data_IF_551576904085
#
_entry.id   IF_551576904085
#
_cell.length_a   1.000
_cell.length_b   1.000
_cell.length_c   1.000
_cell.angle_alpha   90.00
_cell.angle_beta   90.00
_cell.angle_gamma   90.00
#
_symmetry.space_group_name_H-M   'P 1'
#
loop_
_entity.id
_entity.type
_entity.pdbx_description
1 polymer ?
#
# COMPACT_ATOMS: atom_id res chain seq x y z
N UNK A 1 -17.73 25.61 -5.41
CA UNK A 1 -17.99 24.58 -6.58
C UNK A 1 -16.80 24.17 -6.57
N UNK A 2 -16.71 22.91 -6.43
CA UNK A 2 -15.61 22.12 -6.99
C UNK A 2 -15.12 22.38 -7.97
N UNK A 3 -13.70 22.87 -8.51
CA UNK A 3 -13.63 23.21 -9.30
C UNK A 3 -13.45 21.64 -9.86
N UNK A 4 -13.67 21.13 -11.60
CA UNK A 4 -13.60 20.05 -12.06
C UNK A 4 -12.04 19.33 -12.01
N UNK A 5 -11.57 18.67 -11.26
CA UNK A 5 -10.06 18.60 -11.18
C UNK A 5 -10.07 17.63 -9.92
N UNK A 6 -9.14 16.29 -10.49
CA UNK A 6 -8.71 15.42 -9.19
C UNK A 6 -7.51 15.98 -8.63
N UNK A 7 -7.81 15.93 -7.30
CA UNK A 7 -6.55 16.75 -6.25
C UNK A 7 -6.23 15.33 -5.61
N UNK A 8 -4.96 15.67 -5.32
CA UNK A 8 -3.87 14.61 -4.89
C UNK A 8 -3.00 15.04 -3.80
N UNK A 9 -3.08 15.42 -2.69
CA UNK A 9 -2.13 15.59 -1.58
C UNK A 9 -1.77 14.44 -0.93
N UNK A 10 -0.03 14.66 -1.12
CA UNK A 10 1.23 13.66 -0.23
C UNK A 10 1.54 14.38 0.51
N UNK A 11 1.48 13.36 1.64
CA UNK A 11 2.45 13.88 2.72
C UNK A 11 3.18 13.00 3.09
N UNK A 12 4.83 13.85 2.86
CA UNK A 12 5.98 12.76 3.28
C UNK A 12 6.44 12.83 2.15
N UNK A 13 7.56 13.74 1.83
CA UNK A 13 8.42 13.89 0.24
C UNK A 13 9.92 13.14 0.56
N UNK A 14 9.93 11.94 1.39
CA UNK A 14 10.68 11.37 1.00
C UNK A 14 10.99 10.03 -0.14
N UNK A 15 11.75 9.35 0.30
CA UNK A 15 11.99 8.41 -1.14
C UNK A 15 11.02 7.90 -1.57
N UNK A 16 9.82 7.79 -1.30
CA UNK A 16 8.90 7.08 -1.69
C UNK A 16 7.91 7.96 -2.16
N UNK A 17 7.88 9.21 -0.90
CA UNK A 17 7.10 9.86 -1.43
C UNK A 17 7.51 10.78 -3.26
N UNK A 18 8.96 11.32 -3.32
CA UNK A 18 9.19 11.71 -4.39
C UNK A 18 9.36 10.61 -5.53
N UNK A 19 9.36 9.47 -5.16
CA UNK A 19 8.73 8.58 -6.53
C UNK A 19 7.59 8.55 -7.19
N UNK A 20 6.49 8.35 -6.02
CA UNK A 20 5.05 8.41 -6.03
C UNK A 20 4.76 9.77 -7.09
N UNK A 21 5.14 10.92 -6.68
CA UNK A 21 4.97 12.43 -7.07
C UNK A 21 5.48 11.96 -8.34
N UNK A 22 6.88 11.73 -8.91
CA UNK A 22 7.34 11.46 -10.49
C UNK A 22 6.03 10.47 -11.34
N UNK A 23 5.93 9.72 -10.69
CA UNK A 23 5.04 8.64 -11.37
C UNK A 23 3.18 8.78 -11.70
N UNK A 24 3.02 9.40 -10.57
CA UNK A 24 1.94 10.61 -10.57
C UNK A 24 1.89 11.35 -11.89
N UNK A 25 2.75 12.22 -12.49
CA UNK A 25 3.16 13.18 -13.51
C UNK A 25 3.18 12.63 -14.28
N UNK A 26 3.94 11.33 -14.66
CA UNK A 26 4.53 10.55 -15.97
C UNK A 26 3.09 9.70 -16.31
N UNK A 27 2.37 9.71 -15.35
CA UNK A 27 1.22 8.94 -15.71
C UNK A 27 -0.06 10.08 -15.81
N UNK A 28 0.07 11.12 -15.84
CA UNK A 28 -1.04 12.01 -15.70
C UNK A 28 -2.42 11.85 -15.09
N UNK A 29 -2.28 11.28 -13.73
CA UNK A 29 -3.52 10.98 -13.10
C UNK A 29 -4.01 11.92 -12.42
N UNK A 30 -3.44 13.01 -12.21
CA UNK A 30 -3.66 14.03 -11.13
C UNK A 30 -4.07 15.33 -11.95
N UNK A 31 -4.59 16.15 -11.74
CA UNK A 31 -4.64 17.33 -12.49
C UNK A 31 -4.20 18.78 -11.66
N UNK A 32 -4.22 18.14 -10.29
CA UNK A 32 -3.68 19.11 -9.21
C UNK A 32 -3.26 18.04 -8.11
N UNK A 33 -1.90 18.33 -8.18
CA UNK A 33 -1.04 17.74 -7.50
C UNK A 33 -0.31 18.79 -5.99
N UNK A 34 -0.65 18.34 -4.52
CA UNK A 34 -0.11 19.08 -3.64
C UNK A 34 1.34 18.11 -2.92
N UNK A 35 2.19 18.67 -2.72
CA UNK A 35 3.15 18.20 -1.70
C UNK A 35 3.47 19.11 -0.45
N UNK A 36 3.36 18.24 0.52
CA UNK A 36 3.48 18.14 1.77
C UNK A 36 4.54 17.57 2.79
N UNK A 37 5.62 18.71 3.56
CA UNK A 37 6.48 17.92 4.08
C UNK A 37 6.95 18.78 5.17
N UNK A 38 7.61 18.19 6.20
CA UNK A 38 8.03 18.98 7.08
C UNK A 38 9.82 19.82 6.77
N UNK A 39 10.43 19.57 5.43
CA UNK A 39 11.65 19.56 4.76
C UNK A 39 10.77 20.80 3.86
N UNK A 40 10.54 22.03 4.29
CA UNK A 40 10.00 22.55 2.94
C UNK A 40 10.81 23.45 1.70
N UNK A 41 12.08 23.10 2.16
CA UNK A 41 12.73 23.59 1.07
C UNK A 41 13.05 22.57 -0.21
N UNK A 42 12.90 21.39 0.67
CA UNK A 42 13.43 20.25 -0.54
C UNK A 42 12.25 20.17 -1.71
N UNK A 43 10.52 20.01 -0.51
CA UNK A 43 9.59 19.97 -1.45
C UNK A 43 9.57 21.21 -2.08
N UNK A 44 9.70 22.48 -2.29
CA UNK A 44 10.48 23.39 -2.86
C UNK A 44 11.08 23.06 -4.11
N UNK A 45 12.09 22.77 -4.00
CA UNK A 45 13.02 22.18 -4.99
C UNK A 45 12.99 20.96 -5.93
N UNK A 46 11.55 19.82 -5.36
CA UNK A 46 11.08 18.71 -6.07
C UNK A 46 9.77 19.43 -6.75
N UNK A 47 9.34 20.14 -6.05
CA UNK A 47 8.05 20.99 -6.89
C UNK A 47 8.56 21.26 -8.12
N UNK A 48 9.44 22.27 -8.18
CA UNK A 48 10.13 23.08 -8.81
C UNK A 48 10.39 22.32 -10.51
N UNK A 49 11.50 21.48 -10.04
CA UNK A 49 11.94 20.26 -10.77
C UNK A 49 10.78 19.41 -11.01
N UNK A 50 9.78 18.75 -10.94
CA UNK A 50 8.56 18.13 -11.16
C UNK A 50 7.64 18.96 -12.36
N UNK A 51 7.33 20.34 -12.07
CA UNK A 51 7.01 21.56 -12.65
C UNK A 51 7.49 21.68 -14.23
N UNK A 52 9.07 21.53 -14.20
CA UNK A 52 9.71 21.70 -15.23
C UNK A 52 9.45 20.03 -16.28
N UNK A 53 9.30 19.28 -16.16
CA UNK A 53 8.64 17.79 -16.33
C UNK A 53 7.87 18.30 -16.98
N UNK A 54 6.52 18.80 -16.90
CA UNK A 54 4.96 18.65 -16.83
C UNK A 54 4.75 18.63 -18.51
N UNK A 55 5.77 19.73 -19.16
CA UNK A 55 5.89 20.05 -20.83
C UNK A 55 5.77 18.61 -21.32
N UNK A 56 5.95 17.17 -20.63
CA UNK A 56 6.21 16.51 -20.90
C UNK A 56 5.51 15.31 -20.38
N UNK A 57 4.39 15.59 -19.40
CA UNK A 57 3.20 14.73 -19.12
C UNK A 57 1.94 14.21 -20.11
N UNK A 58 1.70 13.19 -19.93
CA UNK A 58 0.48 12.81 -21.38
C UNK A 58 -0.61 14.05 -20.77
N UNK A 59 -0.80 14.76 -19.65
CA UNK A 59 -2.22 15.60 -19.69
C UNK A 59 -1.54 16.78 -18.53
N UNK A 60 -2.52 17.77 -18.63
CA UNK A 60 -1.68 19.28 -18.01
C UNK A 60 -1.93 18.53 -16.18
N UNK A 61 -1.27 18.89 -15.49
CA UNK A 61 -0.85 18.90 -14.10
C UNK A 61 -0.63 19.88 -13.53
N UNK A 62 -0.62 20.55 -12.60
CA UNK A 62 -0.37 21.62 -11.46
C UNK A 62 0.23 21.46 -10.59
N UNK A 63 1.42 21.42 -10.16
CA UNK A 63 2.57 20.37 -8.92
C UNK A 63 2.60 21.58 -8.45
N UNK A 64 2.07 21.37 -6.52
CA UNK A 64 2.27 22.62 -5.72
C UNK A 64 3.01 22.04 -4.58
N UNK A 65 3.17 23.44 -3.72
CA UNK A 65 3.79 22.63 -2.50
C UNK A 65 2.91 23.65 -1.27
N UNK A 66 2.47 22.38 -0.91
CA UNK A 66 1.15 22.89 -0.21
C UNK A 66 1.44 22.68 1.42
N UNK A 67 0.21 23.36 1.99
CA UNK A 67 0.02 22.99 3.59
C UNK A 67 -0.88 22.41 4.04
N UNK A 68 -1.14 21.75 5.43
CA UNK A 68 -2.87 21.13 5.31
C UNK A 68 -4.22 21.18 5.20
N UNK A 69 -4.06 22.88 4.98
CA UNK A 69 -5.31 23.34 4.52
C UNK A 69 -5.87 22.74 3.20
N UNK A 70 -4.39 22.38 2.04
CA UNK A 70 -5.14 22.25 0.97
C UNK A 70 -5.19 20.54 0.98
N UNK A 71 -5.69 19.80 1.90
CA UNK A 71 -5.89 18.76 2.26
C UNK A 71 -8.04 18.95 2.02
N UNK A 72 -8.40 20.11 2.29
CA UNK A 72 -9.98 20.66 2.55
C UNK A 72 -10.63 19.45 1.47
N UNK A 73 -10.27 20.10 -0.07
CA UNK A 73 -11.00 19.88 -1.35
C UNK A 73 -10.40 18.69 -2.09
N UNK A 74 -9.37 18.00 -0.99
CA UNK A 74 -8.52 16.89 -1.92
C UNK A 74 -9.54 15.72 -1.86
N UNK A 75 -9.28 14.61 -3.73
CA UNK A 75 -9.79 13.59 -3.43
C UNK A 75 -9.07 12.47 -2.74
N UNK A 76 -7.64 12.38 -3.00
CA UNK A 76 -7.31 11.68 -2.15
C UNK A 76 -6.08 12.26 -1.36
N UNK A 77 -5.77 11.70 -0.27
CA UNK A 77 -4.44 11.84 0.42
C UNK A 77 -3.72 10.72 0.52
N UNK A 78 -2.52 10.94 0.48
CA UNK A 78 -1.45 9.76 0.25
C UNK A 78 -0.78 10.01 1.89
N UNK A 79 -0.24 9.46 2.40
CA UNK A 79 0.46 9.18 3.52
C UNK A 79 1.63 8.20 3.49
N UNK A 80 3.10 8.64 3.15
CA UNK A 80 3.93 8.26 2.89
C UNK A 80 5.21 8.58 3.72
N UNK A 81 4.68 9.62 5.03
CA UNK A 81 5.19 10.25 6.28
C UNK A 81 5.56 8.57 7.54
N UNK A 82 6.64 8.56 7.37
CA UNK A 82 6.87 8.19 8.86
C UNK A 82 8.67 7.74 9.10
N UNK A 83 8.97 7.40 10.12
CA UNK A 83 10.27 7.10 10.72
C UNK A 83 10.57 5.91 10.11
N UNK A 84 12.16 5.80 9.70
CA UNK A 84 12.80 4.64 9.54
C UNK A 84 13.20 3.96 10.87
N UNK A 85 13.12 2.52 10.98
CA UNK A 85 13.50 2.03 12.25
C UNK A 85 14.83 2.31 12.49
N UNK A 86 15.33 2.75 13.88
CA UNK A 86 17.23 3.33 14.07
C UNK A 86 17.63 1.84 14.25
N UNK A 87 18.88 1.44 14.59
CA UNK A 87 19.85 0.87 14.87
C UNK A 87 19.45 0.27 16.88
N UNK A 88 18.95 -0.47 17.12
CA UNK A 88 18.32 -1.33 18.26
C UNK A 88 17.18 -0.95 18.66
N UNK A 89 16.55 -0.37 17.90
CA UNK A 89 14.89 0.35 18.30
C UNK A 89 14.24 -1.30 18.20
N UNK A 90 13.46 -1.09 18.93
CA UNK A 90 12.31 -2.80 18.54
C UNK A 90 10.89 -2.22 17.71
N UNK A 91 10.70 -3.52 17.30
CA UNK A 91 9.56 -3.28 16.59
C UNK A 91 8.27 -2.32 17.14
N UNK A 92 8.05 -2.84 18.02
CA UNK A 92 7.24 -1.91 19.48
C UNK A 92 7.26 -0.85 19.20
N UNK A 93 8.50 -0.04 19.71
CA UNK A 93 8.77 1.41 20.01
C UNK A 93 8.47 1.89 18.42
N UNK A 94 8.96 1.27 17.33
CA UNK A 94 8.91 1.65 16.10
C UNK A 94 7.52 1.95 15.46
N UNK A 95 6.78 0.95 15.73
CA UNK A 95 5.22 1.41 15.95
C UNK A 95 4.37 2.27 16.62
N UNK A 96 5.31 2.53 17.79
CA UNK A 96 4.29 3.58 18.80
C UNK A 96 4.60 4.86 18.09
N UNK A 97 6.15 4.88 17.74
CA UNK A 97 6.74 5.78 17.12
C UNK A 97 5.91 6.68 16.18
N UNK A 98 5.59 5.44 14.95
CA UNK A 98 4.91 6.17 13.84
C UNK A 98 3.60 5.83 13.93
N UNK A 99 2.88 5.54 14.87
CA UNK A 99 1.59 6.01 15.23
C UNK A 99 1.32 6.88 15.98
N UNK A 100 2.43 7.83 16.66
CA UNK A 100 1.87 8.98 17.07
C UNK A 100 2.17 9.80 15.88
N UNK A 101 3.39 10.29 14.78
CA UNK A 101 3.66 10.63 13.97
C UNK A 101 2.27 10.74 13.07
N UNK A 102 1.72 9.26 12.56
CA UNK A 102 0.00 9.60 12.14
C UNK A 102 -0.90 10.29 12.63
N UNK A 103 -0.81 10.51 14.00
CA UNK A 103 -2.20 10.81 14.51
C UNK A 103 -1.94 12.39 14.49
N UNK A 104 -0.72 12.70 14.47
CA UNK A 104 -0.38 14.53 14.32
C UNK A 104 -0.99 14.80 13.01
N UNK A 105 -0.35 14.20 12.33
CA UNK A 105 -0.52 14.29 10.35
C UNK A 105 -1.87 13.87 10.43
N UNK A 106 -2.98 13.15 10.40
CA UNK A 106 -4.65 12.75 10.15
C UNK A 106 -5.33 13.56 10.70
N UNK A 107 -4.91 14.01 12.43
CA UNK A 107 -5.49 15.48 12.97
C UNK A 107 -5.27 16.23 12.08
N UNK A 108 -3.99 16.85 11.61
CA UNK A 108 -4.09 18.49 10.94
C UNK A 108 -4.96 18.34 9.43
N UNK A 109 -4.70 17.15 8.83
CA UNK A 109 -5.68 16.92 7.85
C UNK A 109 -7.42 16.67 8.17
N UNK A 110 -7.56 16.13 9.27
CA UNK A 110 -9.56 16.17 9.76
C UNK A 110 -9.84 17.35 10.32
N UNK A 111 -8.60 18.48 10.59
CA UNK A 111 -9.41 19.50 10.96
C UNK A 111 -8.90 20.76 9.55
N UNK A 112 -8.65 20.32 8.64
CA UNK A 112 -8.60 21.06 7.62
C UNK A 112 -10.26 20.82 6.95
N UNK A 113 -10.91 20.23 7.59
CA UNK A 113 -12.76 19.67 7.00
C UNK A 113 -12.36 18.70 5.76
N UNK A 114 -11.42 18.01 5.36
CA UNK A 114 -11.02 16.75 4.72
C UNK A 114 -12.05 15.88 4.35
N UNK A 115 -12.68 15.22 3.68
CA UNK A 115 -14.11 14.10 3.33
C UNK A 115 -13.80 13.42 2.27
N UNK A 116 -12.45 13.28 1.92
CA UNK A 116 -11.90 12.25 0.58
C UNK A 116 -11.55 10.85 1.12
N UNK A 117 -10.90 10.05 0.47
CA UNK A 117 -9.89 9.01 0.78
C UNK A 117 -8.58 9.17 1.54
N UNK A 118 -8.02 8.04 2.54
CA UNK A 118 -6.63 7.97 2.82
C UNK A 118 -6.12 6.72 1.90
N UNK A 119 -4.67 6.88 1.92
CA UNK A 119 -4.39 6.27 1.06
C UNK A 119 -2.73 5.69 1.99
N UNK A 120 -2.87 4.83 2.67
CA UNK A 120 -1.26 4.81 3.49
C UNK A 120 -0.29 3.82 3.23
N UNK A 121 0.73 4.24 3.47
CA UNK A 121 2.08 3.70 2.64
C UNK A 121 3.19 3.54 3.89
N UNK A 122 2.91 4.21 4.95
CA UNK A 122 3.76 4.25 5.77
C UNK A 122 3.85 2.94 6.71
N UNK A 123 4.75 2.41 7.43
CA UNK A 123 4.76 1.15 7.54
C UNK A 123 5.02 1.30 9.79
N UNK A 124 4.12 0.52 10.39
CA UNK A 124 3.92 -0.80 9.42
C UNK A 124 2.07 -0.47 9.16
N UNK A 125 2.23 -0.50 7.83
CA UNK A 125 0.85 -0.20 7.05
C UNK A 125 -0.62 -0.58 8.01
N UNK A 126 -0.43 -1.75 8.03
CA UNK A 126 -1.75 -2.50 8.29
C UNK A 126 -2.39 -2.23 9.49
N UNK A 127 -1.33 -1.92 10.37
CA UNK A 127 -1.87 -1.19 11.65
C UNK A 127 -2.15 0.07 11.33
N UNK A 128 -1.24 1.02 10.95
CA UNK A 128 -1.53 2.69 11.08
C UNK A 128 -2.98 2.80 9.49
N UNK A 129 -3.30 2.28 9.15
CA UNK A 129 -4.30 1.92 8.22
C UNK A 129 -5.60 1.73 9.24
N UNK A 130 -5.53 0.91 10.22
CA UNK A 130 -6.88 0.66 11.17
C UNK A 130 -6.51 1.43 11.54
N UNK A 131 -5.27 2.20 12.72
CA UNK A 131 -5.50 3.54 13.42
C UNK A 131 -6.12 4.72 12.85
N UNK A 132 -5.50 4.99 11.27
CA UNK A 132 -6.56 6.14 10.63
C UNK A 132 -7.64 5.84 10.41
N UNK A 133 -8.15 5.13 10.62
CA UNK A 133 -9.38 4.36 10.12
C UNK A 133 -10.37 4.66 11.66
N UNK A 134 -10.20 3.96 12.62
CA UNK A 134 -10.53 3.95 13.87
C UNK A 134 -10.09 5.37 14.47
N UNK A 135 -9.74 6.39 14.40
CA UNK A 135 -9.06 7.71 15.46
C UNK A 135 -10.01 8.59 14.30
N UNK A 136 -10.27 8.69 13.04
CA UNK A 136 -10.87 9.61 11.76
C UNK A 136 -12.46 8.85 11.94
N UNK A 137 -12.41 8.10 12.13
CA UNK A 137 -14.24 7.30 12.45
C UNK A 137 -15.26 7.11 10.80
N UNK A 138 -14.33 7.71 9.75
CA UNK A 138 -14.38 7.30 7.91
C UNK A 138 -14.67 5.68 8.05
N UNK A 139 -15.86 5.92 6.67
CA UNK A 139 -15.86 4.55 6.50
C UNK A 139 -14.77 3.82 6.31
N UNK A 140 -14.93 2.41 6.28
CA UNK A 140 -13.53 1.48 6.21
C UNK A 140 -12.79 1.10 4.86
N UNK A 141 -13.79 2.01 3.58
CA UNK A 141 -13.73 1.83 2.17
C UNK A 141 -12.83 3.28 1.82
N UNK A 142 -12.82 4.14 2.60
CA UNK A 142 -12.60 5.35 2.04
C UNK A 142 -10.89 5.29 3.17
N UNK A 143 -10.58 5.09 3.92
CA UNK A 143 -9.01 4.19 4.65
C UNK A 143 -8.30 3.14 4.05
N UNK A 144 -7.65 3.27 3.61
CA UNK A 144 -7.42 2.24 2.24
C UNK A 144 -5.32 2.33 2.80
N UNK A 145 -4.62 1.18 2.91
CA UNK A 145 -3.30 0.98 2.73
C UNK A 145 -2.87 -0.16 2.08
N UNK A 146 -1.61 0.20 1.40
CA UNK A 146 -1.04 -0.24 0.09
C UNK A 146 -1.04 -1.62 0.09
N UNK A 147 -1.06 -2.18 1.73
CA UNK A 147 -1.40 -3.69 1.50
C UNK A 147 -0.34 -4.42 0.94
N UNK A 148 -0.46 -5.56 0.42
CA UNK A 148 0.57 -6.77 -0.30
C UNK A 148 0.56 -6.50 -1.86
N UNK A 149 -0.04 -5.87 -2.08
CA UNK A 149 0.09 -4.92 -3.52
C UNK A 149 1.48 -5.22 -4.04
N UNK A 150 2.49 -4.83 -3.22
CA UNK A 150 3.91 -5.01 -3.96
C UNK A 150 4.45 -6.44 -3.71
N UNK A 151 4.04 -6.57 -2.41
CA UNK A 151 4.67 -8.06 -2.56
C UNK A 151 3.96 -9.13 -3.18
N UNK A 152 2.81 -9.45 -3.61
CA UNK A 152 2.31 -9.79 -4.76
C UNK A 152 3.02 -9.26 -5.98
N UNK A 153 3.43 -8.37 -6.78
CA UNK A 153 3.70 -8.05 -7.83
C UNK A 153 5.29 -8.79 -7.87
N UNK A 154 6.02 -8.55 -6.57
CA UNK A 154 7.43 -9.28 -6.66
C UNK A 154 6.82 -11.05 -6.90
N UNK A 155 6.08 -11.94 -5.67
CA UNK A 155 5.65 -12.94 -6.15
C UNK A 155 5.73 -13.15 -7.85
N UNK A 156 4.39 -12.33 -8.40
CA UNK A 156 4.29 -12.01 -9.93
C UNK A 156 5.34 -12.38 -11.00
N UNK A 157 6.51 -11.22 -10.42
CA UNK A 157 7.49 -11.22 -11.11
C UNK A 157 8.73 -12.22 -11.34
N UNK A 158 9.25 -13.01 -9.77
CA UNK A 158 9.51 -13.72 -9.72
C UNK A 158 9.18 -16.09 -10.07
N UNK A 159 8.09 -15.86 -10.62
CA UNK A 159 6.92 -16.90 -10.74
C UNK A 159 6.99 -16.12 -12.60
N UNK A 160 7.15 -15.45 -13.07
CA UNK A 160 7.32 -15.03 -14.31
C UNK A 160 8.93 -15.21 -15.11
N UNK A 161 9.89 -14.90 -14.05
CA UNK A 161 11.26 -15.18 -14.49
C UNK A 161 11.13 -16.92 -14.76
N UNK A 162 10.93 -17.60 -13.66
CA UNK A 162 10.60 -19.08 -13.41
C UNK A 162 10.31 -19.99 -14.77
N UNK A 163 8.92 -19.47 -15.63
CA UNK A 163 8.17 -19.89 -16.44
C UNK A 163 8.60 -19.51 -17.72
N UNK A 164 8.93 -18.01 -17.58
CA UNK A 164 9.31 -17.78 -18.97
C UNK A 164 8.15 -16.67 -19.53
N UNK A 165 7.55 -16.17 -18.89
CA UNK A 165 6.33 -15.20 -19.07
C UNK A 165 6.24 -13.90 -18.72
N UNK A 166 5.50 -13.45 -19.19
CA UNK A 166 5.59 -11.90 -19.01
C UNK A 166 4.76 -11.86 -17.26
N UNK A 167 4.98 -11.05 -16.54
CA UNK A 167 4.60 -10.73 -15.34
C UNK A 167 2.79 -10.81 -15.20
N UNK A 168 2.48 -9.44 -16.46
CA UNK A 168 1.30 -9.60 -16.20
C UNK A 168 0.27 -10.99 -16.58
N UNK A 169 0.87 -11.92 -16.77
CA UNK A 169 0.40 -13.37 -17.29
C UNK A 169 0.18 -14.45 -15.91
N UNK A 170 0.54 -13.96 -15.24
CA UNK A 170 1.10 -14.44 -13.75
C UNK A 170 -0.34 -13.50 -12.81
N UNK A 171 -1.08 -14.63 -12.23
CA UNK A 171 -2.38 -14.11 -11.56
C UNK A 171 -1.67 -15.24 -10.10
N UNK A 172 -1.00 -14.55 -9.37
CA UNK A 172 -0.60 -14.88 -7.99
C UNK A 172 -0.73 -13.72 -6.74
N UNK A 173 -1.33 -13.87 -6.01
CA UNK A 173 -1.48 -13.20 -4.46
C UNK A 173 -0.71 -13.49 -3.53
N UNK A 174 0.62 -12.08 -2.68
CA UNK A 174 0.66 -12.79 -1.39
C UNK A 174 -0.73 -11.96 -0.69
N UNK A 175 -1.36 -12.34 0.73
CA UNK A 175 -2.65 -11.78 1.28
C UNK A 175 -2.08 -11.60 3.09
N UNK A 176 -2.88 -11.22 3.67
CA UNK A 176 -2.15 -11.39 4.95
C UNK A 176 -1.26 -9.98 5.64
N UNK A 177 -1.10 -9.77 6.22
CA UNK A 177 0.26 -8.73 7.27
C UNK A 177 1.02 -8.66 6.11
N UNK A 178 1.37 -7.02 5.80
CA UNK A 178 2.81 -7.00 4.73
C UNK A 178 3.59 -6.32 5.94
N UNK A 179 4.39 -7.88 5.67
CA UNK A 179 5.28 -7.84 6.79
C UNK A 179 5.78 -10.15 6.95
N UNK A 180 6.36 -10.06 8.18
CA UNK A 180 6.79 -11.33 8.65
C UNK A 180 5.94 -12.88 8.42
N UNK A 181 4.57 -12.35 8.31
CA UNK A 181 3.56 -13.36 8.63
C UNK A 181 2.27 -13.46 7.37
N UNK A 182 2.94 -12.51 6.22
CA UNK A 182 2.97 -12.47 5.04
C UNK A 182 2.56 -14.03 4.57
N UNK A 183 1.52 -14.26 3.41
CA UNK A 183 1.71 -15.87 2.46
C UNK A 183 0.83 -15.68 1.26
N UNK A 184 1.89 -16.54 0.63
CA UNK A 184 1.60 -16.99 -1.32
C UNK A 184 0.36 -17.61 -0.88
N UNK A 185 -0.76 -17.20 -1.60
CA UNK A 185 -2.13 -18.38 -2.25
C UNK A 185 -1.09 -19.42 -3.17
N UNK A 186 -0.53 -20.02 -2.94
CA UNK A 186 -0.14 -21.11 -3.89
C UNK A 186 -0.74 -22.03 -4.92
N UNK A 187 -2.48 -22.58 -3.84
CA UNK A 187 -3.44 -23.39 -4.26
C UNK A 187 -4.07 -22.33 -5.45
N UNK A 188 -4.02 -20.77 -6.08
CA UNK A 188 -4.88 -20.51 -6.46
C UNK A 188 -3.92 -19.75 -7.61
N UNK A 189 -2.75 -19.63 -7.55
CA UNK A 189 -1.80 -19.39 -8.62
C UNK A 189 -1.47 -20.16 -9.82
N UNK A 190 -1.54 -19.21 -10.78
CA UNK A 190 -2.06 -19.78 -12.20
C UNK A 190 -1.64 -19.17 -13.17
N UNK A 191 -1.25 -19.53 -13.78
CA UNK A 191 -1.00 -19.08 -15.40
C UNK A 191 -1.89 -19.26 -16.75
N UNK A 192 -2.66 -18.54 -17.15
CA UNK A 192 -3.87 -19.29 -17.83
C UNK A 192 -4.58 -20.00 -17.35
N UNK A 193 -5.13 -20.60 -16.26
CA UNK A 193 -5.38 -21.32 -15.18
C UNK A 193 -4.96 -22.69 -14.98
N UNK A 194 -3.69 -22.56 -15.44
CA UNK A 194 -2.47 -23.64 -15.54
C UNK A 194 -1.97 -23.39 -13.87
N UNK A 195 -2.03 -24.57 -12.83
CA UNK A 195 -1.76 -24.17 -11.47
C UNK A 195 0.10 -24.18 -11.30
N UNK A 196 0.53 -22.88 -11.28
CA UNK A 196 2.04 -22.55 -11.10
C UNK A 196 2.66 -23.58 -10.23
N UNK A 197 2.04 -23.36 -8.89
CA UNK A 197 2.28 -24.91 -8.14
C UNK A 197 2.86 -26.10 -8.66
N UNK A 198 1.88 -26.56 -9.19
CA UNK A 198 1.85 -27.79 -9.82
C UNK A 198 3.22 -28.00 -11.16
N UNK A 199 3.08 -26.90 -12.07
CA UNK A 199 4.55 -26.88 -12.95
C UNK A 199 5.76 -26.48 -12.34
N UNK A 200 5.49 -26.13 -11.33
CA UNK A 200 6.82 -26.05 -10.44
C UNK A 200 7.42 -27.37 -10.40
N UNK A 201 6.64 -27.94 -9.78
CA UNK A 201 6.87 -29.07 -9.36
C UNK A 201 7.24 -30.26 -9.92
N UNK A 202 6.30 -30.14 -11.29
CA UNK A 202 6.62 -30.95 -12.40
C UNK A 202 7.87 -30.96 -13.18
N UNK A 203 8.30 -29.24 -13.50
CA UNK A 203 9.40 -29.35 -13.82
C UNK A 203 11.31 -29.30 -13.19
N UNK A 204 10.93 -29.36 -11.91
CA UNK A 204 11.70 -29.38 -10.94
C UNK A 204 12.24 -31.15 -10.51
N UNK A 205 10.61 -31.27 -10.16
CA UNK A 205 10.46 -32.89 -9.25
C UNK A 205 10.34 -32.55 -7.49
N UNK A 206 10.26 -30.85 -7.03
CA UNK A 206 10.28 -31.01 -5.65
C UNK A 206 9.12 -29.30 -5.81
N UNK A 207 9.00 -29.43 -4.81
CA UNK A 207 8.20 -28.34 -3.94
C UNK A 207 8.82 -27.27 -3.52
N UNK A 208 10.71 -27.08 -3.55
CA UNK A 208 11.56 -26.57 -3.35
C UNK A 208 11.30 -25.61 -3.76
N UNK A 209 11.08 -25.59 -5.18
CA UNK A 209 11.09 -24.09 -6.13
C UNK A 209 10.11 -23.34 -5.53
N UNK A 210 8.97 -23.23 -5.41
CA UNK A 210 7.92 -22.72 -4.46
C UNK A 210 8.44 -21.91 -3.37
N UNK A 211 9.08 -23.24 -2.37
CA UNK A 211 9.59 -22.13 -1.22
C UNK A 211 10.24 -21.06 -1.65
N UNK A 212 11.48 -21.57 -2.53
CA UNK A 212 12.61 -20.85 -2.62
C UNK A 212 11.93 -19.25 -3.29
N UNK A 213 11.16 -19.56 -4.18
CA UNK A 213 10.26 -18.16 -4.75
C UNK A 213 9.59 -17.19 -3.81
N UNK A 214 8.99 -17.95 -3.05
CA UNK A 214 7.91 -17.48 -1.82
C UNK A 214 9.51 -16.40 -0.63
N UNK A 215 10.45 -17.13 -0.20
CA UNK A 215 11.28 -16.71 0.25
C UNK A 215 12.09 -15.51 -0.24
N UNK A 216 12.31 -15.51 -1.51
CA UNK A 216 12.69 -14.45 -2.22
C UNK A 216 11.88 -13.46 -2.44
N UNK A 217 10.42 -13.37 -2.69
CA UNK A 217 9.64 -12.50 -2.72
C UNK A 217 9.67 -11.86 -1.33
N UNK A 218 9.57 -12.40 -0.16
CA UNK A 218 9.68 -11.92 1.29
C UNK A 218 10.86 -11.29 1.74
N UNK A 219 12.13 -11.50 1.53
CA UNK A 219 13.15 -11.49 1.72
C UNK A 219 13.71 -10.15 0.63
N UNK A 220 13.08 -9.64 -0.63
CA UNK A 220 13.38 -8.96 -1.48
C UNK A 220 13.77 -7.60 -1.06
N UNK A 221 12.99 -7.06 -0.36
CA UNK A 221 13.00 -5.48 0.51
C UNK A 221 14.49 -5.45 0.93
N UNK A 222 14.67 -6.74 1.93
CA UNK A 222 16.12 -6.35 3.05
C UNK A 222 17.20 -6.13 1.86
N UNK A 223 17.36 -7.42 0.83
CA UNK A 223 18.13 -6.60 0.08
C UNK A 223 18.64 -5.90 -0.97
N UNK A 224 16.96 -5.35 -1.22
CA UNK A 224 16.92 -3.65 -1.73
C UNK A 224 17.54 -3.09 -0.91
N UNK A 225 17.05 -2.95 0.58
CA UNK A 225 17.27 -2.01 1.44
C UNK A 225 19.55 -1.86 1.88
N UNK A 226 19.59 -2.83 1.81
CA UNK A 226 21.08 -3.05 2.10
C UNK A 226 22.10 -2.30 1.20
N UNK A 227 21.30 -2.84 0.11
CA UNK A 227 22.43 -2.46 -1.51
C UNK A 227 22.19 -0.70 -1.29
N UNK A 228 20.68 0.02 -1.08
CA UNK A 228 20.52 1.32 -1.71
C UNK A 228 19.92 2.28 -0.72
N UNK A 229 19.52 1.22 0.47
CA UNK A 229 19.12 2.45 1.41
C UNK A 229 17.42 2.25 2.25
N UNK A 230 16.82 2.40 0.89
CA UNK A 230 15.68 1.89 0.97
C UNK A 230 15.18 1.42 -0.16
N UNK A 231 13.89 0.93 -0.50
CA UNK A 231 13.25 0.46 -1.01
C UNK A 231 12.09 1.21 -1.86
N UNK A 232 11.68 1.86 -3.16
CA UNK A 232 11.18 3.17 -3.28
C UNK A 232 10.16 3.18 -4.65
N UNK A 233 10.77 2.71 -5.79
CA UNK A 233 10.04 2.55 -7.00
C UNK A 233 8.95 1.90 -7.24
N UNK A 234 9.31 0.46 -6.62
CA UNK A 234 7.85 -0.27 -6.68
C UNK A 234 6.54 -0.02 -6.10
N UNK A 235 6.92 0.66 -4.89
CA UNK A 235 5.87 0.89 -4.20
C UNK A 235 5.51 2.39 -4.43
N UNK A 236 6.12 2.85 -5.18
CA UNK A 236 5.80 4.60 -5.85
C UNK A 236 4.53 4.17 -6.80
N UNK A 237 5.29 3.03 -7.83
CA UNK A 237 3.94 2.46 -8.77
C UNK A 237 2.89 1.81 -8.27
N UNK A 238 3.20 1.55 -7.27
CA UNK A 238 1.42 0.94 -6.45
C UNK A 238 0.81 1.62 -6.30
N UNK A 239 1.28 3.20 -5.44
CA UNK A 239 0.58 4.02 -5.04
C UNK A 239 -0.30 4.75 -6.08
N UNK A 240 0.61 4.83 -7.17
CA UNK A 240 0.14 5.50 -8.53
C UNK A 240 -1.09 4.56 -8.82
N UNK A 241 -0.50 3.27 -9.05
CA UNK A 241 -2.19 2.27 -9.41
C UNK A 241 -3.15 2.41 -8.52
N UNK A 242 -3.16 2.50 -7.37
CA UNK A 242 -4.39 2.35 -6.07
C UNK A 242 -4.98 3.67 -6.47
N UNK A 243 -3.87 4.89 -6.69
CA UNK A 243 -4.67 6.27 -7.13
C UNK A 243 -5.89 6.18 -8.19
N UNK A 244 -4.67 5.44 -9.44
CA UNK A 244 -5.43 5.64 -10.53
C UNK A 244 -7.03 4.92 -10.25
N UNK A 245 -6.87 3.61 -9.83
CA UNK A 245 -8.02 2.89 -9.72
C UNK A 245 -9.04 3.84 -9.01
N UNK A 246 -8.99 4.32 -7.62
CA UNK A 246 -9.97 5.37 -7.30
C UNK A 246 -10.23 6.94 -8.18
N UNK A 247 -9.39 7.16 -8.51
CA UNK A 247 -9.27 8.88 -9.15
C UNK A 247 -10.26 8.45 -10.77
N UNK A 248 -9.70 7.39 -11.38
CA UNK A 248 -10.33 6.69 -12.91
C UNK A 248 -11.41 5.92 -12.37
N UNK A 249 -11.93 5.78 -11.54
CA UNK A 249 -13.42 4.42 -11.51
C UNK A 249 -13.18 3.26 -11.81
N UNK A 250 -11.38 2.56 -12.28
CA UNK A 250 -11.25 1.43 -13.13
C UNK A 250 -11.67 -0.07 -12.65
N UNK A 251 -12.15 0.48 -11.10
CA UNK A 251 -12.51 -1.24 -11.10
C UNK A 251 -12.02 -2.36 -10.77
N UNK A 252 -11.03 -2.01 -10.61
CA UNK A 252 -9.38 -3.11 -10.56
C UNK A 252 -9.64 -3.96 -8.69
N UNK A 253 -9.16 -5.33 -9.02
CA UNK A 253 -9.05 -5.88 -7.91
C UNK A 253 -7.55 -5.71 -7.78
N UNK A 254 -7.31 -5.57 -6.57
CA UNK A 254 -5.76 -5.15 -6.08
C UNK A 254 -5.90 -5.89 -4.15
N UNK A 255 -4.35 -6.12 -3.57
CA UNK A 255 -4.31 -6.53 -2.62
C UNK A 255 -3.95 -5.88 -1.32
N UNK A 256 -5.05 -4.81 -1.52
CA UNK A 256 -5.17 -3.81 -0.40
C UNK A 256 -5.02 -3.73 0.73
N UNK A 257 -4.59 -3.47 1.63
CA UNK A 257 -4.64 -3.36 3.32
C UNK A 257 -6.28 -2.73 3.62
N UNK A 258 -7.49 -3.54 4.11
CA UNK A 258 -8.88 -3.02 4.27
C UNK A 258 -9.27 -4.01 5.15
N UNK A 259 -9.92 -3.49 6.12
CA UNK A 259 -11.00 -4.32 7.50
C UNK A 259 -11.35 -5.30 6.79
N UNK A 260 -11.58 -5.92 7.60
CA UNK A 260 -12.26 -7.47 7.43
C UNK A 260 -13.65 -7.07 8.03
N UNK A 261 -14.96 -7.60 7.90
CA UNK A 261 -15.93 -7.79 8.05
C UNK A 261 -16.73 -9.21 8.23
N UNK A 262 -15.98 -10.16 8.28
CA UNK A 262 -16.28 -11.63 8.40
C UNK A 262 -15.87 -12.44 7.16
N UNK A 263 -14.84 -12.06 6.47
CA UNK A 263 -14.36 -13.09 5.55
C UNK A 263 -13.12 -13.88 5.93
N UNK A 264 -12.79 -14.97 5.28
CA UNK A 264 -11.66 -15.62 5.61
C UNK A 264 -11.72 -16.35 7.14
N UNK A 265 -13.07 -17.09 7.23
CA UNK A 265 -13.13 -17.73 8.68
C UNK A 265 -13.99 -16.90 9.68
N UNK A 266 -14.73 -15.80 9.54
CA UNK A 266 -15.18 -14.71 10.10
C UNK A 266 -14.24 -13.56 10.95
N UNK A 267 -12.97 -13.28 10.39
CA UNK A 267 -12.72 -12.31 11.18
C UNK A 267 -13.02 -10.95 10.88
N UNK A 268 -12.91 -9.94 12.20
CA UNK A 268 -13.52 -8.72 11.72
C UNK A 268 -12.63 -7.57 12.50
N UNK A 269 -12.45 -6.54 11.93
CA UNK A 269 -11.90 -5.52 12.68
C UNK A 269 -10.58 -5.44 12.11
N UNK A 270 -9.66 -6.45 11.64
CA UNK A 270 -8.68 -6.24 11.10
C UNK A 270 -8.24 -5.71 9.85
N UNK A 271 -7.02 -4.92 9.76
CA UNK A 271 -6.71 -4.69 8.50
C UNK A 271 -5.92 -5.14 8.04
N UNK A 272 -5.48 -5.94 6.48
CA UNK A 272 -4.54 -6.65 5.92
C UNK A 272 -4.68 -6.89 4.47
N UNK A 273 -3.93 -7.42 4.21
CA UNK A 273 -3.74 -7.11 2.32
C UNK A 273 -4.73 -8.90 2.03
N UNK A 274 -5.84 -7.84 1.27
CA UNK A 274 -6.84 -9.12 0.88
C UNK A 274 -6.90 -8.75 -0.95
N UNK A 275 -7.51 -9.49 -2.00
CA UNK A 275 -7.59 -8.83 -3.03
C UNK A 275 -9.06 -8.43 -2.60
N UNK A 276 -9.02 -7.03 -3.34
CA UNK A 276 -10.33 -6.20 -3.27
C UNK A 276 -10.58 -5.16 -4.01
N UNK A 277 -11.63 -4.76 -4.35
CA UNK A 277 -12.13 -3.99 -5.86
C UNK A 277 -12.57 -2.64 -5.22
N UNK A 278 -11.46 -2.12 -5.80
CA UNK A 278 -10.99 -1.02 -5.74
C UNK A 278 -11.25 0.38 -7.28
N UNK A 279 -12.78 1.91 -6.44
CA UNK A 279 -12.81 2.64 -7.88
C UNK A 279 -12.84 3.65 -7.18
N UNK A 280 -13.72 4.52 -7.92
CA UNK A 280 -14.59 5.94 -7.15
C UNK A 280 -14.95 5.79 -5.92
N UNK A 281 -15.35 4.81 -5.60
CA UNK A 281 -15.86 4.89 -4.10
C UNK A 281 -15.10 4.06 -3.15
N UNK A 282 -14.08 3.99 -3.16
CA UNK A 282 -12.93 3.38 -2.13
C UNK A 282 -12.89 1.75 -2.52
N UNK A 283 -12.15 1.24 -1.37
CA UNK A 283 -12.22 -0.06 -1.41
C UNK A 283 -13.38 -0.59 -0.88
N UNK A 284 -14.49 -1.47 -1.89
CA UNK A 284 -15.71 -1.37 -1.61
C UNK A 284 -16.20 -2.96 -1.30
N UNK A 285 -15.17 -3.78 -1.86
CA UNK A 285 -15.71 -5.69 -1.56
C UNK A 285 -14.37 -6.27 -2.15
N UNK A 286 -14.39 -6.91 -0.90
CA UNK A 286 -13.38 -8.15 -0.81
C UNK A 286 -14.00 -9.54 -1.30
N UNK A 287 -13.15 -9.86 -2.46
CA UNK A 287 -12.89 -10.99 -3.17
C UNK A 287 -12.41 -11.82 -2.59
N UNK A 288 -12.92 -12.62 -1.35
CA UNK A 288 -12.66 -13.65 -0.40
C UNK A 288 -12.18 -15.17 -1.62
N UNK A 289 -10.57 -15.71 -1.17
CA UNK A 289 -10.24 -16.69 -1.93
C UNK A 289 -10.28 -17.75 -1.54
N UNK A 290 -10.52 -18.60 -1.57
CA UNK A 290 -10.77 -20.08 -1.29
C UNK A 290 -9.46 -20.35 -0.74
N UNK A 291 -8.96 -21.07 0.67
CA UNK A 291 -7.70 -21.32 1.63
C UNK A 291 -7.46 -22.62 1.19
N UNK A 292 -6.28 -23.43 1.15
CA UNK A 292 -6.40 -24.42 1.85
C UNK A 292 -6.09 -24.70 3.64
N UNK A 293 -6.01 -25.40 3.90
CA UNK A 293 -5.92 -25.68 5.23
C UNK A 293 -5.01 -25.45 6.23
N UNK A 294 -3.64 -25.12 5.15
CA UNK A 294 -2.61 -24.87 5.62
C UNK A 294 -2.62 -23.45 5.74
N UNK A 295 -3.40 -22.86 4.34
CA UNK A 295 -3.27 -21.05 3.77
C UNK A 295 -3.88 -20.96 4.97
N UNK A 296 -5.12 -21.19 5.29
CA UNK A 296 -6.08 -20.86 5.95
C UNK A 296 -5.16 -20.59 7.75
N UNK A 297 -4.57 -21.50 8.00
CA UNK A 297 -3.69 -21.59 9.27
C UNK A 297 -2.66 -20.29 9.34
N UNK A 298 -1.91 -20.10 8.29
CA UNK A 298 -0.81 -18.72 8.18
C UNK A 298 -1.99 -17.86 8.07
N UNK A 299 -2.73 -17.77 7.64
CA UNK A 299 -3.61 -16.39 7.16
C UNK A 299 -4.06 -16.03 9.02
N UNK A 300 -5.23 -16.81 9.50
CA UNK A 300 -4.89 -17.02 10.73
C UNK A 300 -3.89 -16.16 11.92
N UNK A 301 -3.09 -16.85 12.01
CA UNK A 301 -1.20 -16.41 12.23
C UNK A 301 -1.32 -15.10 11.89
N UNK A 302 -1.20 -14.52 10.87
CA UNK A 302 -1.23 -13.34 10.31
C UNK A 302 -2.10 -12.40 10.89
N UNK A 303 -3.18 -12.58 11.14
CA UNK A 303 -4.44 -12.08 11.54
C UNK A 303 -4.31 -11.74 13.08
N UNK A 304 -4.08 -13.03 13.98
CA UNK A 304 -3.34 -12.73 14.92
C UNK A 304 -2.08 -11.40 15.42
N UNK A 305 -1.09 -11.81 14.89
CA UNK A 305 -0.31 -10.97 15.14
C UNK A 305 -0.63 -9.41 14.74
N UNK A 306 -1.22 -9.09 13.83
CA UNK A 306 -1.65 -7.75 13.45
C UNK A 306 -2.58 -7.45 14.92
N UNK A 307 -3.61 -8.43 15.21
CA UNK A 307 -4.48 -8.09 16.62
C UNK A 307 -3.77 -7.31 17.53
N UNK A 308 -2.46 -8.70 18.00
CA UNK A 308 -2.30 -8.50 19.24
C UNK A 308 -0.86 -6.81 19.11
N UNK A 309 -0.74 -6.83 17.77
CA UNK A 309 0.05 -5.60 17.71
C UNK A 309 -0.83 -4.27 18.12
N UNK A 310 -2.29 -4.26 17.37
CA UNK A 310 -2.92 -2.99 17.40
C UNK A 310 -3.07 -3.01 18.91
N UNK A 311 -3.59 -4.00 19.69
CA UNK A 311 -3.70 -3.94 21.03
C UNK A 311 -2.89 -3.03 22.21
N UNK A 312 -1.54 -3.56 21.62
CA UNK A 312 -0.88 -2.62 22.47
C UNK A 312 0.06 -1.20 21.99
N UNK A 313 -0.55 -0.87 21.33
CA UNK A 313 -0.97 0.68 20.85
C UNK A 313 -1.80 1.59 20.78
N UNK A 314 -3.47 0.70 20.86
CA UNK A 314 -4.68 1.26 21.35
C UNK A 314 -4.97 2.47 22.35
N UNK A 315 -4.50 2.42 22.91
CA UNK A 315 -4.52 3.30 23.76
C UNK A 315 -3.86 4.72 23.30
N UNK A 316 -3.22 4.73 22.12
CA UNK A 316 -3.18 5.91 21.64
C UNK A 316 -4.24 6.44 20.75
N UNK A 317 -5.51 5.95 21.04
CA UNK A 317 -6.66 6.79 20.12
C UNK A 317 -7.13 7.59 21.05
N UNK A 318 -7.37 7.19 22.60
CA UNK A 318 -7.84 7.98 23.85
C UNK A 318 -6.94 9.72 23.43
N UNK A 319 -6.04 9.17 23.70
CA UNK A 319 -4.82 10.37 24.01
C UNK A 319 -5.57 12.07 23.21
#
# INVERSE_FOLDING_TARGET
>A
MKTFGKKVVLIGDGSVGSSYAFAMVTQGVADEFVIIDIAKDKVKADVQDLNHGTVHSPSPVDVKAGEYEDCKDADLVVITAGAPQKPGETRLQLVEKNTKIMKSIVKSVMDSGFDGYFLIAANPVDILTRFVKEYTGLPAERVIGSGTVLDSARLQYLISQELGVAPSSVDASIIGEHGDTELAVWSQANVAGISVYDTLKEQTGSEAKAEEIYVNTRDAAYEIIQAKGSTYYGIALVLMRISKAILNNENNVLNVSIQLDGQYGGHKGVYLGVPTLVNQHGAVKIYEMPLSAEEQALFDKSVKTLEDTFDSIKYLLED
#
